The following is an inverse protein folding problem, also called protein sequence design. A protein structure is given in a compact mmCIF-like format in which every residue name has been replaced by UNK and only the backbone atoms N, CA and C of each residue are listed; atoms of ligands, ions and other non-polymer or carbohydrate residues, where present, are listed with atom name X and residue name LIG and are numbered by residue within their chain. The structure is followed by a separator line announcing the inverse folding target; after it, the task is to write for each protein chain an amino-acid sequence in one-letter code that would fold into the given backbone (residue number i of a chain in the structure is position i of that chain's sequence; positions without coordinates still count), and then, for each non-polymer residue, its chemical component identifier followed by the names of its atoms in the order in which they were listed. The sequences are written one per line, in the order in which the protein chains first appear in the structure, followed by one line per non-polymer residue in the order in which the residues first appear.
data_IF_725855407604
#
_entry.id   IF_725855407604
#
_cell.length_a   1.000
_cell.length_b   1.000
_cell.length_c   1.000
_cell.angle_alpha   90.00
_cell.angle_beta   90.00
_cell.angle_gamma   90.00
#
_symmetry.space_group_name_H-M   'P 1'
#
loop_
_entity.id
_entity.type
_entity.pdbx_description
1 polymer ?
#
# COMPACT_ATOMS: atom_id res chain seq x y z
N UNK A 1 -10.77 -13.21 -7.92
CA UNK A 1 -9.35 -13.03 -7.67
C UNK A 1 -8.63 -12.60 -9.15
N UNK A 2 -7.84 -11.95 -9.01
CA UNK A 2 -7.19 -11.15 -10.09
C UNK A 2 -6.75 -12.17 -11.49
N UNK A 3 -6.97 -11.68 -12.42
CA UNK A 3 -6.09 -12.79 -13.40
C UNK A 3 -4.65 -12.24 -13.06
N UNK A 4 -4.05 -13.19 -13.19
CA UNK A 4 -2.26 -13.45 -13.47
C UNK A 4 -1.32 -12.26 -14.31
N UNK A 5 -2.30 -12.42 -15.54
CA UNK A 5 -1.93 -10.77 -16.44
C UNK A 5 -2.02 -9.44 -15.94
N UNK A 6 -3.12 -9.26 -15.10
CA UNK A 6 -3.68 -7.71 -14.32
C UNK A 6 -2.77 -7.52 -12.98
N UNK A 7 -2.50 -9.43 -12.52
CA UNK A 7 -1.55 -8.89 -11.15
C UNK A 7 -0.11 -8.58 -11.83
N UNK A 8 0.50 -9.06 -13.05
CA UNK A 8 1.23 -8.99 -13.50
C UNK A 8 1.85 -7.22 -13.69
N UNK A 9 0.86 -6.65 -14.17
CA UNK A 9 0.65 -5.61 -14.91
C UNK A 9 0.54 -4.29 -14.03
N UNK A 10 -0.77 -4.61 -13.09
CA UNK A 10 -0.49 -3.66 -11.59
C UNK A 10 0.77 -3.74 -10.47
N UNK A 11 1.24 -5.25 -11.01
CA UNK A 11 3.06 -5.28 -9.88
C UNK A 11 3.65 -4.27 -10.48
N UNK A 12 4.16 -4.62 -11.82
CA UNK A 12 4.92 -3.81 -12.45
C UNK A 12 4.65 -2.27 -12.36
N UNK A 13 3.34 -1.31 -11.76
CA UNK A 13 3.25 -0.09 -12.19
C UNK A 13 3.13 0.23 -10.82
N UNK A 14 2.74 -0.59 -9.47
CA UNK A 14 2.58 -0.31 -8.53
C UNK A 14 3.74 -0.80 -7.62
N UNK A 15 4.65 -1.54 -7.74
CA UNK A 15 6.09 -1.64 -7.04
C UNK A 15 6.91 -0.36 -6.83
N UNK A 16 7.58 0.24 -7.71
CA UNK A 16 8.23 1.54 -8.16
C UNK A 16 7.66 2.49 -6.99
N UNK A 17 6.61 2.52 -7.02
CA UNK A 17 5.60 3.51 -6.11
C UNK A 17 5.67 3.07 -4.85
N UNK A 18 5.26 1.83 -4.90
CA UNK A 18 5.07 1.48 -3.34
C UNK A 18 6.23 1.24 -2.63
N UNK A 19 7.60 0.94 -3.35
CA UNK A 19 8.60 1.05 -2.44
C UNK A 19 8.83 2.63 -2.19
N UNK A 20 8.62 3.37 -3.02
CA UNK A 20 8.65 5.36 -3.23
C UNK A 20 7.96 5.37 -1.68
N UNK A 21 6.94 4.95 -1.49
CA UNK A 21 5.76 5.59 -0.53
C UNK A 21 6.55 4.61 1.17
N UNK A 22 7.22 3.39 1.00
CA UNK A 22 7.53 2.97 1.78
C UNK A 22 8.78 3.16 2.28
N UNK A 23 10.10 3.76 1.42
CA UNK A 23 11.23 4.70 1.87
C UNK A 23 11.16 5.97 2.17
N UNK A 24 10.12 6.89 2.00
CA UNK A 24 9.66 8.25 1.77
C UNK A 24 9.12 7.98 3.37
N UNK A 25 7.58 7.41 4.21
CA UNK A 25 7.69 7.08 5.13
C UNK A 25 8.44 6.84 6.37
N UNK A 26 9.13 5.69 5.76
CA UNK A 26 10.66 5.22 6.47
C UNK A 26 11.97 6.39 7.28
N UNK A 27 12.17 7.35 5.92
CA UNK A 27 12.58 8.48 6.22
C UNK A 27 12.31 9.83 6.60
N UNK A 28 11.07 10.09 6.25
CA UNK A 28 10.54 11.16 5.85
C UNK A 28 9.51 11.60 7.12
N UNK A 29 8.68 10.42 7.40
CA UNK A 29 7.45 10.14 8.17
C UNK A 29 6.16 10.84 7.07
N UNK A 30 6.26 10.76 6.16
CA UNK A 30 5.68 11.66 4.69
C UNK A 30 5.78 11.04 3.55
N UNK A 31 4.31 10.76 3.67
CA UNK A 31 3.47 9.76 2.37
C UNK A 31 3.43 10.70 1.35
N UNK A 32 4.07 11.29 -0.10
CA UNK A 32 4.29 12.26 -0.98
C UNK A 32 3.10 11.85 -1.98
N UNK A 33 2.19 13.13 -2.17
CA UNK A 33 0.66 13.52 -2.20
C UNK A 33 1.27 13.19 -4.33
N UNK A 34 2.43 13.24 -4.83
CA UNK A 34 2.39 12.43 -6.35
C UNK A 34 2.73 11.02 -5.78
N UNK A 35 3.17 10.44 -5.23
CA UNK A 35 3.11 8.69 -4.82
C UNK A 35 1.67 8.37 -4.75
N UNK A 36 0.90 8.92 -4.49
CA UNK A 36 -0.63 8.71 -4.38
C UNK A 36 -1.52 8.88 -5.68
N UNK A 37 -1.01 9.92 -5.92
CA UNK A 37 -1.66 10.22 -7.39
C UNK A 37 -1.52 9.36 -8.74
N UNK A 38 0.07 8.94 -8.60
CA UNK A 38 0.70 8.34 -9.38
C UNK A 38 0.36 6.59 -9.72
N UNK A 39 -0.24 6.15 -7.76
CA UNK A 39 -0.64 5.09 -8.15
C UNK A 39 -1.80 4.83 -8.26
N UNK A 40 -2.60 5.75 -7.83
CA UNK A 40 -3.89 6.11 -8.50
C UNK A 40 -4.49 5.95 -10.47
N UNK A 41 -3.47 6.46 -11.11
CA UNK A 41 -3.23 7.05 -12.02
C UNK A 41 -2.79 5.37 -12.56
N UNK A 42 -2.13 4.93 -12.14
CA UNK A 42 -1.71 3.11 -12.47
C UNK A 42 -2.75 2.61 -12.48
N UNK A 43 -3.60 2.48 -11.72
CA UNK A 43 -5.06 1.99 -11.62
C UNK A 43 -5.81 2.26 -12.76
N UNK A 44 -6.01 3.36 -12.76
CA UNK A 44 -7.17 4.11 -13.69
C UNK A 44 -6.59 3.98 -15.05
N UNK A 45 -5.14 4.54 -15.37
CA UNK A 45 -4.92 4.08 -16.72
C UNK A 45 -4.95 2.70 -17.17
N UNK A 46 -3.97 1.73 -16.27
CA UNK A 46 -4.14 0.11 -16.81
C UNK A 46 -5.45 -0.61 -16.80
N UNK A 47 -6.39 -0.17 -15.68
CA UNK A 47 -7.37 -1.22 -15.02
C UNK A 47 -7.79 -1.52 -15.97
N UNK A 48 -8.60 -0.67 -16.76
CA UNK A 48 -9.34 -0.06 -18.21
C UNK A 48 -9.08 -1.27 -18.92
N UNK A 49 -8.35 -1.58 -18.93
CA UNK A 49 -7.35 -2.67 -20.21
C UNK A 49 -7.60 -4.31 -19.75
N UNK A 50 -7.20 -4.83 -18.46
CA UNK A 50 -6.54 -5.45 -17.34
C UNK A 50 -7.91 -5.94 -16.85
N UNK A 51 -9.12 -5.31 -16.56
CA UNK A 51 -9.98 -5.78 -15.79
C UNK A 51 -11.32 -5.59 -16.51
N UNK A 52 -12.36 -5.88 -16.46
CA UNK A 52 -13.69 -6.76 -16.92
C UNK A 52 -14.12 -5.19 -16.62
N UNK A 53 -15.33 -4.72 -17.72
CA UNK A 53 -15.38 -3.27 -17.05
C UNK A 53 -16.15 -3.61 -15.98
N UNK A 54 -17.32 -4.08 -15.16
CA UNK A 54 -17.75 -4.54 -13.79
C UNK A 54 -16.61 -4.34 -12.63
N UNK A 55 -15.69 -4.86 -12.95
CA UNK A 55 -13.95 -4.89 -11.64
C UNK A 55 -13.95 -3.68 -12.13
N UNK A 56 -13.58 -2.84 -13.13
CA UNK A 56 -12.67 -1.73 -13.37
C UNK A 56 -13.67 -0.54 -12.60
N UNK A 57 -15.29 -0.42 -12.78
CA UNK A 57 -16.02 0.57 -11.64
C UNK A 57 -16.28 0.15 -10.40
N UNK A 58 -16.47 -0.99 -9.84
CA UNK A 58 -15.82 -1.59 -8.58
C UNK A 58 -15.15 -1.02 -8.01
N UNK A 59 -13.87 -1.20 -8.26
CA UNK A 59 -12.06 -0.84 -8.07
C UNK A 59 -12.51 0.71 -7.96
N UNK A 60 -13.34 1.12 -8.83
CA UNK A 60 -12.99 2.63 -8.64
C UNK A 60 -14.13 3.53 -7.73
N UNK A 61 -15.03 2.55 -7.32
CA UNK A 61 -16.40 2.82 -6.64
C UNK A 61 -15.53 2.76 -5.05
N UNK A 62 -14.66 1.14 -5.12
CA UNK A 62 -14.06 1.24 -3.87
C UNK A 62 -12.78 1.67 -3.17
N UNK A 63 -12.14 2.84 -4.23
CA UNK A 63 -11.36 4.05 -3.78
C UNK A 63 -12.12 4.85 -3.43
N UNK A 64 -13.08 5.00 -3.95
CA UNK A 64 -14.05 6.39 -3.41
C UNK A 64 -14.31 6.20 -2.20
N UNK A 65 -15.55 5.17 -2.03
CA UNK A 65 -15.85 5.09 -0.25
C UNK A 65 -14.39 4.64 0.77
N UNK A 66 -13.49 4.07 0.22
CA UNK A 66 -12.18 4.46 1.25
C UNK A 66 -11.63 5.05 1.45
N UNK A 67 -11.59 6.47 0.57
CA UNK A 67 -11.25 7.62 0.61
C UNK A 67 -11.88 8.39 1.41
N UNK A 68 -13.45 8.30 1.50
CA UNK A 68 -15.05 8.89 2.47
C UNK A 68 -14.58 8.16 4.00
N UNK A 69 -14.63 7.12 3.55
CA UNK A 69 -14.26 6.34 5.06
C UNK A 69 -12.79 6.90 5.81
N UNK A 70 -11.65 7.27 5.03
CA UNK A 70 -10.17 7.40 5.31
C UNK A 70 -9.97 8.76 5.89
N UNK A 71 -10.89 9.82 4.70
CA UNK A 71 -11.12 11.28 5.11
C UNK A 71 -12.05 11.52 6.55
N UNK A 72 -12.48 10.66 7.21
CA UNK A 72 -13.36 11.03 7.95
C UNK A 72 -12.76 10.24 9.11
N UNK A 73 -12.40 9.73 9.07
CA UNK A 73 -11.12 9.23 10.28
C UNK A 73 -9.74 9.67 10.55
N UNK A 74 -9.37 10.71 9.21
CA UNK A 74 -8.34 11.47 9.44
C UNK A 74 -8.88 12.85 10.02
N UNK A 75 -10.01 13.73 9.38
CA UNK A 75 -10.50 14.24 10.40
C UNK A 75 -10.82 14.52 11.68
N UNK A 76 -11.20 13.21 11.80
CA UNK A 76 -11.36 12.73 14.05
C UNK A 76 -9.94 12.73 14.21
N UNK A 77 -8.76 12.86 13.53
CA UNK A 77 -7.27 12.25 14.43
C UNK A 77 -7.02 11.04 14.24
N UNK A 78 -7.93 10.03 13.96
CA UNK A 78 -7.36 8.45 14.58
C UNK A 78 -6.55 8.22 13.22
N UNK A 79 -6.29 8.61 12.47
CA UNK A 79 -5.10 8.10 11.44
C UNK A 79 -4.38 9.31 10.61
N UNK A 80 -3.31 9.28 9.84
CA UNK A 80 -2.53 10.11 9.35
C UNK A 80 -3.24 10.29 8.09
N UNK A 81 -3.41 11.40 7.75
CA UNK A 81 -4.10 11.86 6.56
C UNK A 81 -2.78 11.52 5.36
N UNK A 82 -1.53 11.12 5.74
CA UNK A 82 -0.66 10.75 4.82
C UNK A 82 -1.29 9.00 4.55
N UNK A 83 -1.72 8.83 5.69
CA UNK A 83 -2.01 6.87 5.73
C UNK A 83 -3.52 7.13 4.86
N UNK A 84 -4.42 7.83 5.24
CA UNK A 84 -5.38 7.89 4.48
C UNK A 84 -5.99 7.99 3.31
N UNK A 85 -5.23 8.94 2.65
CA UNK A 85 -5.01 9.26 0.98
C UNK A 85 -4.16 7.83 0.28
N UNK A 86 -3.13 7.38 1.26
CA UNK A 86 -2.31 6.11 0.38
C UNK A 86 -3.53 4.68 -0.01
N UNK A 87 -4.75 5.10 1.50
CA UNK A 87 -5.56 3.49 1.55
C UNK A 87 -6.10 3.45 0.57
N UNK A 88 -6.89 4.81 0.57
CA UNK A 88 -7.58 4.72 -0.98
C UNK A 88 -7.08 4.90 -1.83
N UNK A 89 -5.84 5.50 -2.40
CA UNK A 89 -5.63 4.75 -3.98
C UNK A 89 -5.20 3.25 -3.50
N UNK A 90 -4.71 2.89 -2.74
CA UNK A 90 -4.07 1.39 -3.05
C UNK A 90 -5.56 0.11 -3.30
N UNK A 91 -6.76 1.06 -2.03
CA UNK A 91 -8.25 0.07 -2.54
C UNK A 91 -8.33 -0.40 -3.80
N UNK A 92 -8.72 0.13 -4.63
CA UNK A 92 -9.03 -0.21 -6.36
C UNK A 92 -8.12 -1.90 -6.62
N UNK A 93 -7.06 -1.62 -5.81
CA UNK A 93 -6.41 -3.16 -6.37
C UNK A 93 -6.93 -3.99 -6.01
N UNK A 94 -7.68 -4.30 -4.93
CA UNK A 94 -8.29 -5.26 -3.86
C UNK A 94 -9.48 -5.70 -4.51
N UNK A 95 -10.03 -5.02 -5.56
CA UNK A 95 -11.22 -5.40 -6.11
C UNK A 95 -11.23 -7.18 -6.28
N UNK A 96 -12.31 -7.55 -6.20
CA UNK A 96 -12.37 -8.81 -6.42
C UNK A 96 -11.37 -9.96 -5.07
N UNK A 97 -10.71 -9.36 -3.85
CA UNK A 97 -10.31 -9.85 -2.95
C UNK A 97 -11.33 -10.78 -2.12
N UNK A 98 -10.68 -11.65 -1.78
CA UNK A 98 -11.39 -12.86 -0.52
C UNK A 98 -10.32 -11.70 0.70
N UNK A 99 -11.78 -11.65 1.50
CA UNK A 99 -11.75 -10.62 2.70
C UNK A 99 -10.76 -11.05 3.54
N UNK A 100 -10.74 -12.67 3.91
CA UNK A 100 -9.74 -13.13 4.81
C UNK A 100 -8.89 -13.08 4.01
N UNK A 101 -8.31 -13.61 3.14
CA UNK A 101 -7.06 -13.30 2.41
C UNK A 101 -6.14 -12.24 2.58
N UNK A 102 -7.25 -11.21 1.99
CA UNK A 102 -6.41 -9.86 2.63
C UNK A 102 -5.89 -9.24 3.72
N UNK A 103 -7.06 -9.41 4.82
CA UNK A 103 -6.93 -9.53 6.27
C UNK A 103 -5.83 -9.86 6.74
N UNK A 104 -5.52 -11.51 6.65
CA UNK A 104 -4.26 -12.41 7.05
C UNK A 104 -2.99 -11.91 6.08
N UNK A 105 -3.11 -11.40 4.56
CA UNK A 105 -1.63 -10.74 4.02
C UNK A 105 -1.64 -8.93 4.83
N UNK A 106 -2.50 -8.55 5.19
CA UNK A 106 -2.04 -7.15 5.67
C UNK A 106 -2.06 -7.34 6.80
N UNK A 107 -2.06 -8.45 8.12
CA UNK A 107 -1.78 -8.78 9.37
C UNK A 107 -0.10 -9.21 9.34
N UNK A 108 0.20 -10.41 8.30
CA UNK A 108 1.12 -10.78 8.47
C UNK A 108 2.22 -9.15 8.38
N UNK A 109 1.45 -8.66 7.09
CA UNK A 109 2.60 -7.67 6.52
C UNK A 109 2.92 -6.31 7.95
N UNK A 110 1.97 -6.07 8.37
CA UNK A 110 1.96 -5.06 9.55
C UNK A 110 2.96 -5.99 10.60
N UNK A 111 2.69 -6.80 11.13
CA UNK A 111 3.91 -8.01 11.83
C UNK A 111 5.24 -8.16 11.32
N UNK A 112 4.94 -8.44 10.13
CA UNK A 112 6.28 -8.36 9.72
C UNK A 112 7.53 -6.87 9.78
N UNK A 113 7.02 -5.81 9.19
CA UNK A 113 7.19 -4.80 8.80
C UNK A 113 7.56 -4.08 10.64
N UNK A 114 6.63 -4.38 11.88
CA UNK A 114 6.61 -3.75 12.57
C UNK A 114 8.23 -4.62 13.14
N UNK A 115 8.01 -5.65 13.36
CA UNK A 115 9.31 -6.71 13.09
C UNK A 115 10.89 -6.25 12.69
N UNK A 116 10.39 -6.08 11.80
CA UNK A 116 11.87 -5.42 10.91
C UNK A 116 12.29 -4.39 11.32
N UNK A 117 11.08 -3.30 11.19
CA UNK A 117 11.83 -2.16 11.74
C UNK A 117 11.99 -2.17 13.33
N UNK A 118 11.95 -2.72 13.94
CA UNK A 118 12.55 -2.85 15.25
C UNK A 118 13.67 -3.28 15.83
N UNK A 119 14.10 -4.41 14.82
CA UNK A 119 15.18 -5.17 14.17
C UNK A 119 16.39 -4.30 13.92
N UNK A 120 15.62 -3.86 12.80
CA UNK A 120 16.69 -2.89 11.93
C UNK A 120 17.50 -1.76 12.81
N UNK A 121 16.63 -1.17 13.80
CA UNK A 121 16.89 -0.11 14.82
C UNK A 121 18.13 -0.83 15.61
N UNK A 122 18.31 -1.81 15.80
CA UNK A 122 19.38 -2.01 16.37
C UNK A 122 21.11 -2.59 15.55
N UNK A 123 20.82 -2.67 14.57
CA UNK A 123 21.60 -3.10 13.57
C UNK A 123 22.47 -2.10 13.12
N UNK A 124 23.85 -2.32 12.19
CA UNK A 124 24.24 -1.12 11.66
C UNK A 124 23.66 -0.42 10.60
N UNK A 125 22.13 -0.82 9.98
CA UNK A 125 21.58 -0.03 9.30
C UNK A 125 21.11 0.95 9.98
N UNK A 126 20.43 0.93 11.36
CA UNK A 126 20.06 2.42 12.18
C UNK A 126 21.34 3.31 11.81
N UNK A 127 22.86 3.26 11.82
CA UNK A 127 24.04 4.32 11.49
C UNK A 127 23.80 4.33 10.51
N UNK A 128 23.88 3.65 9.39
CA UNK A 128 23.71 3.65 7.84
C UNK A 128 22.30 4.60 7.03
N UNK A 129 21.65 4.65 8.31
CA UNK A 129 20.06 5.59 7.94
C UNK A 129 19.62 6.32 8.75
N UNK A 130 21.08 7.29 9.37
CA UNK A 130 20.85 8.03 11.04
C UNK A 130 20.08 9.12 10.67
N UNK A 131 19.45 10.03 9.52
CA UNK A 131 18.66 10.95 8.97
C UNK A 131 17.42 10.45 8.84
N UNK A 132 17.05 8.81 9.21
CA UNK A 132 15.41 8.78 8.71
C UNK A 132 14.76 9.49 9.99
N UNK A 133 13.76 9.91 10.20
CA UNK A 133 12.92 10.05 11.16
C UNK A 133 12.17 9.17 11.76
N UNK A 134 11.61 8.11 11.20
CA UNK A 134 11.23 7.23 11.83
C UNK A 134 12.07 6.60 13.29
N UNK A 135 13.05 6.61 13.30
CA UNK A 135 13.83 5.79 13.94
C UNK A 135 13.66 6.39 15.56
N UNK A 136 13.16 8.07 15.89
CA UNK A 136 12.91 8.81 16.46
C UNK A 136 11.79 9.43 17.08
N UNK A 137 10.93 9.12 16.02
CA UNK A 137 9.34 9.23 15.79
C UNK A 137 8.36 7.97 16.73
N UNK A 138 7.69 8.63 17.63
CA UNK A 138 6.47 8.34 18.43
C UNK A 138 5.97 7.35 17.70
N UNK A 139 5.38 7.43 16.35
CA UNK A 139 4.96 6.76 15.37
C UNK A 139 5.08 5.83 14.79
N UNK A 140 4.48 4.96 14.32
CA UNK A 140 5.16 3.75 13.13
C UNK A 140 4.58 4.00 11.72
N UNK A 141 5.75 4.24 10.86
CA UNK A 141 5.56 4.51 9.79
C UNK A 141 4.86 3.35 8.94
N UNK A 142 3.61 3.78 8.47
CA UNK A 142 2.20 2.74 8.11
C UNK A 142 2.48 2.51 6.12
N UNK A 143 3.46 3.67 5.88
CA UNK A 143 3.75 3.49 4.31
C UNK A 143 3.95 1.91 4.19
N UNK A 144 4.88 1.28 5.48
CA UNK A 144 6.00 -0.27 4.90
C UNK A 144 5.13 -0.84 4.76
N UNK A 145 4.21 -1.48 5.96
CA UNK A 145 3.35 -2.53 5.83
C UNK A 145 1.99 -1.98 5.06
N UNK A 146 1.36 -1.11 4.53
CA UNK A 146 0.73 -1.00 3.25
C UNK A 146 0.87 -1.33 1.89
N UNK A 147 2.24 -0.66 1.88
CA UNK A 147 2.94 -1.01 0.34
C UNK A 147 2.99 -2.21 0.55
N UNK A 148 3.65 -2.77 1.48
CA UNK A 148 3.84 -4.49 1.40
C UNK A 148 2.18 -5.27 1.38
N UNK A 149 1.79 -5.00 2.07
CA UNK A 149 0.03 -5.74 1.61
C UNK A 149 -0.07 -5.55 0.42
N UNK A 150 -0.18 -3.83 -0.49
CA UNK A 150 -0.38 -4.21 -1.61
C UNK A 150 0.29 -5.13 -2.79
N UNK A 151 1.81 -4.84 -2.29
CA UNK A 151 2.65 -6.30 -2.80
C UNK A 151 2.31 -7.72 -3.16
N UNK A 152 2.37 -7.54 -2.11
CA UNK A 152 1.82 -9.15 -1.50
C UNK A 152 0.57 -9.65 -2.27
N UNK A 153 -0.34 -8.75 -2.14
CA UNK A 153 -1.35 -9.43 -2.39
C UNK A 153 -1.21 -9.23 -4.32
N UNK A 154 -0.67 -8.65 -4.82
CA UNK A 154 -0.45 -8.39 -6.30
C UNK A 154 0.45 -9.58 -6.63
N UNK A 155 1.35 -10.26 -5.66
CA UNK A 155 2.15 -11.21 -6.13
C UNK A 155 1.67 -12.60 -5.53
N UNK A 156 0.49 -12.77 -4.99
CA UNK A 156 0.00 -13.93 -4.44
C UNK A 156 -0.81 -14.44 -5.78
N UNK A 157 -1.49 -14.18 -6.65
CA UNK A 157 -2.29 -15.01 -7.96
C UNK A 157 -0.81 -15.42 -8.84
N UNK A 158 0.20 -14.79 -8.91
CA UNK A 158 1.62 -15.36 -9.85
C UNK A 158 1.97 -16.28 -9.17
N UNK A 159 2.18 -16.59 -7.41
CA UNK A 159 3.05 -17.81 -6.80
C UNK A 159 1.59 -18.82 -7.20
N UNK A 160 1.08 -18.68 -6.89
CA UNK A 160 -0.35 -19.70 -7.63
C UNK A 160 -0.21 -20.37 -8.78
N UNK A 161 0.80 -20.14 -9.45
CA UNK A 161 0.45 -20.16 -11.01
C UNK A 161 2.14 -21.38 -11.18
N UNK A 162 2.78 -21.57 -10.19
CA UNK A 162 3.80 -22.07 -10.25
C UNK A 162 3.64 -22.98 -9.58
#
# INVERSE_FOLDING_TARGET
MLSQTAAWVFLIGAAPIAIWVAWSDMKYMRIPNKAVLALAAVFIATGLFVLPQSAYLWGLGLGAIVLVITFLMSSMGLIGAGDAKYAAAMAPFFVGANAGALFVIAASTILAAFVAHRVLKNTPFRSATADWASWEHAKFPFGLPMSGTLLFYLFSPILAAI
#
